data_IF_950684490100
#
_entry.id   IF_950684490100
#
_cell.length_a   1.000
_cell.length_b   1.000
_cell.length_c   1.000
_cell.angle_alpha   90.00
_cell.angle_beta   90.00
_cell.angle_gamma   90.00
#
_symmetry.space_group_name_H-M   'P 1'
#
loop_
_entity.id
_entity.type
_entity.pdbx_description
1 polymer ?
#
# COMPACT_ATOMS: atom_id res chain seq x y z
N UNK A 1 -17.29 24.05 -14.11
CA UNK A 1 -15.48 24.36 -14.42
C UNK A 1 -15.33 23.03 -13.03
N UNK A 2 -14.73 22.03 -13.25
CA UNK A 2 -14.74 21.00 -11.95
C UNK A 2 -13.80 22.04 -11.24
N UNK A 3 -13.71 21.46 -9.87
CA UNK A 3 -13.24 22.37 -8.83
C UNK A 3 -11.96 21.26 -9.28
N UNK A 4 -10.71 22.82 -9.00
CA UNK A 4 -9.16 22.49 -9.45
C UNK A 4 -8.83 21.12 -8.50
N UNK A 5 -8.51 20.33 -8.94
CA UNK A 5 -7.84 19.00 -8.24
C UNK A 5 -6.52 19.26 -7.74
N UNK A 6 -6.38 19.66 -6.61
CA UNK A 6 -5.23 20.03 -5.99
C UNK A 6 -4.25 18.45 -6.11
N UNK A 7 -3.14 18.61 -7.21
CA UNK A 7 -2.05 17.92 -7.38
C UNK A 7 -1.18 18.01 -6.15
N UNK A 8 -1.55 16.88 -5.28
CA UNK A 8 -0.68 16.54 -4.49
C UNK A 8 0.05 15.64 -4.91
N UNK A 9 1.07 15.85 -5.70
CA UNK A 9 2.23 15.24 -6.01
C UNK A 9 2.97 14.59 -4.81
N UNK A 10 3.15 13.22 -4.48
CA UNK A 10 4.20 12.57 -4.02
C UNK A 10 5.21 12.51 -3.90
N UNK A 11 6.18 13.68 -3.03
CA UNK A 11 7.19 13.99 -2.84
C UNK A 11 8.38 12.66 -2.53
N UNK A 12 9.08 12.63 -3.65
CA UNK A 12 9.96 11.17 -3.06
C UNK A 12 10.65 11.46 -1.31
N UNK A 13 10.79 10.82 -0.87
CA UNK A 13 11.33 10.76 0.69
C UNK A 13 12.44 11.29 0.44
N UNK A 14 13.22 12.76 1.19
CA UNK A 14 14.42 13.25 1.34
C UNK A 14 15.05 12.57 2.09
N UNK A 15 16.19 11.44 1.85
CA UNK A 15 16.96 10.37 2.46
C UNK A 15 16.56 9.12 2.92
N UNK A 16 17.05 8.07 2.64
CA UNK A 16 17.65 6.64 2.33
C UNK A 16 16.13 6.02 3.43
N UNK A 17 15.40 4.97 3.64
CA UNK A 17 14.92 4.09 4.24
C UNK A 17 13.81 4.82 5.91
N UNK A 18 13.00 5.97 5.32
CA UNK A 18 11.67 6.25 6.24
C UNK A 18 10.30 5.67 5.54
N UNK A 19 10.55 4.19 6.21
CA UNK A 19 9.34 3.05 6.24
C UNK A 19 8.07 4.19 6.16
N UNK A 20 7.61 3.91 5.16
CA UNK A 20 5.99 5.36 5.21
C UNK A 20 5.06 4.98 5.91
N UNK A 21 5.05 3.43 6.79
CA UNK A 21 3.96 3.18 7.57
C UNK A 21 3.92 3.22 8.87
N UNK A 22 3.34 3.94 9.54
CA UNK A 22 3.63 3.75 11.08
C UNK A 22 3.80 2.69 11.64
N UNK A 23 4.54 2.13 12.73
CA UNK A 23 5.06 1.16 13.03
C UNK A 23 3.91 0.73 14.36
N UNK A 24 3.64 1.17 14.90
CA UNK A 24 2.47 1.56 15.64
C UNK A 24 1.45 0.91 15.18
N UNK A 25 0.67 1.33 13.63
CA UNK A 25 -0.38 0.31 13.23
C UNK A 25 0.15 -0.99 12.56
N UNK A 26 0.59 -1.23 12.14
CA UNK A 26 1.34 -2.06 11.78
C UNK A 26 1.20 -3.55 12.96
N UNK A 27 1.78 -2.61 14.16
CA UNK A 27 1.34 -3.39 15.70
C UNK A 27 0.52 -3.42 15.79
N UNK A 28 -0.32 -2.79 15.51
CA UNK A 28 -2.11 -3.00 15.65
C UNK A 28 -3.14 -4.22 15.13
N UNK A 29 -2.62 -4.09 13.35
CA UNK A 29 -2.60 -4.94 12.53
C UNK A 29 -2.51 -6.40 12.66
N UNK A 30 -1.57 -6.37 13.28
CA UNK A 30 -0.61 -7.61 13.35
C UNK A 30 -1.77 -8.58 14.84
N UNK A 31 -1.80 -7.54 15.72
CA UNK A 31 -2.69 -8.26 16.96
C UNK A 31 -4.37 -8.39 16.23
N UNK A 32 -4.82 -7.72 15.69
CA UNK A 32 -5.89 -7.79 14.88
C UNK A 32 -6.35 -8.71 13.90
N UNK A 33 -5.04 -9.24 13.04
CA UNK A 33 -5.30 -10.65 12.00
C UNK A 33 -5.14 -11.45 12.53
N UNK A 34 -4.02 -11.98 13.45
CA UNK A 34 -3.50 -12.43 14.16
C UNK A 34 -4.16 -13.21 15.04
N UNK A 35 -5.17 -12.38 15.43
CA UNK A 35 -5.73 -12.53 16.89
C UNK A 35 -5.14 -12.52 18.45
N UNK A 36 -4.17 -12.28 18.86
CA UNK A 36 -3.01 -12.29 19.16
C UNK A 36 -3.51 -11.72 20.88
N UNK A 37 -3.67 -12.50 21.84
CA UNK A 37 -4.08 -11.71 22.84
C UNK A 37 -2.79 -11.16 23.44
N UNK A 38 -3.77 -10.03 24.53
CA UNK A 38 -2.62 -8.73 25.34
C UNK A 38 -1.11 -9.11 25.63
N UNK A 39 -1.26 -10.75 26.40
CA UNK A 39 -0.31 -11.48 26.80
C UNK A 39 1.22 -11.45 26.42
N UNK A 40 0.45 -11.73 24.92
CA UNK A 40 1.20 -12.31 23.87
C UNK A 40 2.49 -10.96 23.32
N UNK A 41 3.66 -10.80 23.63
CA UNK A 41 4.39 -9.61 22.76
C UNK A 41 4.92 -9.68 21.54
N UNK A 42 5.19 -8.80 20.73
CA UNK A 42 4.87 -8.54 19.12
C UNK A 42 6.24 -8.02 19.57
N UNK A 43 7.73 -9.09 18.86
CA UNK A 43 9.22 -8.44 18.70
C UNK A 43 8.89 -7.15 17.60
N UNK A 44 9.95 -6.50 18.30
CA UNK A 44 10.38 -5.17 17.20
C UNK A 44 10.65 -5.96 16.13
N UNK A 45 11.38 -6.80 16.24
CA UNK A 45 11.97 -7.03 14.37
C UNK A 45 11.07 -7.31 13.35
N UNK A 46 10.07 -8.33 14.02
CA UNK A 46 9.22 -9.00 13.39
C UNK A 46 7.93 -7.70 12.34
N UNK A 47 7.77 -6.53 13.60
CA UNK A 47 7.03 -5.54 13.02
C UNK A 47 7.66 -4.91 12.16
N UNK A 48 8.94 -4.69 12.27
CA UNK A 48 10.35 -4.30 11.02
C UNK A 48 10.14 -4.65 9.72
N UNK A 49 10.13 -6.28 10.07
CA UNK A 49 10.16 -6.92 8.50
C UNK A 49 8.89 -6.85 8.07
N UNK A 50 7.84 -6.95 8.32
CA UNK A 50 6.32 -6.79 8.37
C UNK A 50 6.10 -5.54 7.80
N UNK A 51 6.91 -4.47 8.37
CA UNK A 51 6.71 -3.07 8.04
C UNK A 51 7.13 -2.86 6.52
N UNK A 52 8.46 -3.41 6.42
CA UNK A 52 9.01 -3.43 4.96
C UNK A 52 8.42 -4.20 3.69
N UNK A 53 8.13 -5.68 4.19
CA UNK A 53 7.03 -6.31 3.51
C UNK A 53 6.20 -5.79 3.02
N UNK A 54 5.62 -5.15 3.74
CA UNK A 54 3.63 -4.39 3.22
C UNK A 54 4.12 -3.38 2.44
N UNK A 55 5.53 -2.64 2.68
CA UNK A 55 5.79 -1.11 2.03
C UNK A 55 5.94 -1.49 0.50
N UNK A 56 6.69 -2.87 0.27
CA UNK A 56 7.41 -3.12 -0.76
C UNK A 56 6.09 -3.58 -1.39
N UNK A 57 4.83 -4.17 -1.28
CA UNK A 57 4.40 -4.65 -2.02
C UNK A 57 3.40 -4.20 -2.04
N UNK A 58 3.31 -3.02 -1.02
CA UNK A 58 1.95 -1.87 -1.52
C UNK A 58 2.56 -0.75 -2.76
N UNK A 59 3.78 -0.63 -2.64
CA UNK A 59 4.47 0.53 -4.05
C UNK A 59 4.41 -0.63 -5.16
N UNK A 60 5.26 -1.97 -5.49
CA UNK A 60 4.88 -2.32 -6.51
C UNK A 60 3.16 -3.03 -7.28
N UNK A 61 2.08 -2.98 -6.11
CA UNK A 61 1.15 -2.91 -6.11
C UNK A 61 0.41 -1.43 -7.51
N UNK A 62 0.59 -0.02 -6.30
CA UNK A 62 0.26 1.23 -7.07
C UNK A 62 1.25 1.72 -8.36
N UNK A 63 2.28 0.44 -8.16
CA UNK A 63 3.17 0.97 -9.91
C UNK A 63 2.02 0.01 -11.09
N UNK A 64 1.75 -1.26 -10.38
CA UNK A 64 0.94 -1.53 -11.67
C UNK A 64 -0.65 -0.92 -11.66
N UNK A 65 -1.18 -0.12 -10.86
CA UNK A 65 -2.67 0.56 -10.46
C UNK A 65 -2.24 1.61 -11.15
N UNK A 66 -1.26 2.19 -11.56
CA UNK A 66 -0.40 3.56 -12.25
C UNK A 66 -0.80 2.81 -13.64
N UNK A 67 -0.06 2.23 -14.17
CA UNK A 67 -0.19 1.52 -15.50
C UNK A 67 -1.82 1.13 -16.02
N UNK A 68 -2.70 0.71 -15.01
CA UNK A 68 -4.01 0.44 -15.22
C UNK A 68 -4.69 1.52 -15.70
N UNK A 69 -4.25 2.73 -14.84
CA UNK A 69 -4.93 3.95 -14.73
C UNK A 69 -4.14 4.93 -16.39
N UNK A 70 -3.35 4.19 -16.23
CA UNK A 70 -2.50 5.43 -17.93
C UNK A 70 -2.96 4.43 -19.33
N UNK A 71 -3.22 3.17 -19.31
CA UNK A 71 -3.92 2.37 -20.21
C UNK A 71 -5.49 2.34 -20.86
N UNK A 72 -6.16 2.99 -18.92
CA UNK A 72 -7.33 3.64 -19.07
C UNK A 72 -7.53 5.48 -19.86
N UNK A 73 -6.06 5.93 -20.02
CA UNK A 73 -5.92 7.28 -20.88
C UNK A 73 -6.80 8.17 -19.10
N UNK A 74 -6.23 7.85 -17.79
CA UNK A 74 -5.98 8.55 -16.89
C UNK A 74 -4.84 8.51 -16.02
N UNK A 75 -4.54 9.62 -15.58
CA UNK A 75 -3.32 10.02 -14.57
C UNK A 75 -3.70 9.65 -13.01
N UNK A 76 -5.06 9.56 -12.45
CA UNK A 76 -6.15 9.15 -11.38
C UNK A 76 -5.96 7.54 -10.99
N UNK A 77 -6.07 7.08 -9.76
CA UNK A 77 -5.68 5.55 -10.05
C UNK A 77 -7.23 5.43 -8.93
N UNK A 78 -8.08 4.91 -9.87
CA UNK A 78 -9.37 4.07 -9.39
C UNK A 78 -9.89 3.30 -9.02
N UNK A 79 -10.60 2.73 -8.07
CA UNK A 79 -11.15 1.05 -7.76
C UNK A 79 -11.51 0.77 -8.70
N UNK A 80 -11.62 0.83 -9.91
CA UNK A 80 -11.85 0.28 -11.27
C UNK A 80 -10.51 -0.26 -11.79
N UNK A 81 -9.68 0.20 -11.36
CA UNK A 81 -8.26 -0.23 -11.94
C UNK A 81 -7.88 -1.25 -10.44
N UNK A 82 -7.81 -1.47 -9.34
CA UNK A 82 -7.61 -2.64 -8.90
C UNK A 82 -8.46 -3.91 -9.02
N UNK A 83 -9.82 -3.36 -9.49
CA UNK A 83 -10.65 -4.82 -10.13
C UNK A 83 -9.87 -5.31 -11.54
N UNK A 84 -9.50 -4.43 -12.32
CA UNK A 84 -8.52 -4.61 -13.57
C UNK A 84 -7.25 -5.40 -13.01
N UNK A 85 -6.37 -5.08 -12.16
CA UNK A 85 -5.07 -5.27 -11.59
C UNK A 85 -5.63 -6.92 -11.18
N UNK A 86 -6.62 -7.01 -10.48
CA UNK A 86 -6.97 -8.55 -9.67
C UNK A 86 -7.36 -8.93 -11.04
N UNK A 87 -7.83 -9.03 -11.75
CA UNK A 87 -8.48 -9.62 -12.88
C UNK A 87 -7.12 -10.36 -13.92
N UNK A 88 -6.31 -9.14 -13.83
CA UNK A 88 -4.76 -9.87 -14.49
C UNK A 88 -4.34 -10.41 -13.82
N UNK A 89 -3.45 -10.29 -12.30
CA UNK A 89 -2.97 -11.02 -11.81
C UNK A 89 -3.47 -12.16 -10.59
N UNK A 90 -4.60 -12.58 -11.03
CA UNK A 90 -5.28 -13.91 -10.65
C UNK A 90 -5.75 -14.61 -11.53
N UNK A 91 -5.97 -14.29 -13.13
CA UNK A 91 -6.27 -15.15 -14.15
C UNK A 91 -7.61 -14.74 -13.60
N UNK A 92 -8.67 -14.18 -14.24
CA UNK A 92 -10.34 -15.06 -14.68
C UNK A 92 -10.33 -16.54 -14.44
N UNK A 93 -10.53 -17.20 -13.45
CA UNK A 93 -11.04 -18.87 -14.34
C UNK A 93 -12.01 -18.79 -15.11
#
# INVERSE_FOLDING_TARGET
>A
RPPALRKKVLRPPKKRSELLLPSAAIRGLLRGVCGLRESVEVKGEAVAALRAGCEAQLLALFEDLRLCAVHAKRIAVHAADLNLLRCLRMGRG
#
